data_IF_970168359770
#
_entry.id   IF_970168359770
#
_cell.length_a   1.000
_cell.length_b   1.000
_cell.length_c   1.000
_cell.angle_alpha   90.00
_cell.angle_beta   90.00
_cell.angle_gamma   90.00
#
_symmetry.space_group_name_H-M   'P 1'
#
loop_
_entity.id
_entity.type
_entity.pdbx_description
1 polymer ?
#
# COMPACT_ATOMS: atom_id res chain seq x y z
N UNK A 1 4.31 -35.57 10.13
CA UNK A 1 3.90 -34.32 10.80
C UNK A 1 3.35 -33.34 9.76
N UNK A 2 2.00 -33.30 9.29
CA UNK A 2 2.41 -33.21 8.14
C UNK A 2 1.21 -31.81 8.28
N UNK A 3 1.12 -30.77 9.17
CA UNK A 3 0.38 -29.62 9.70
C UNK A 3 0.73 -28.50 9.03
N UNK A 4 1.86 -28.32 8.50
CA UNK A 4 2.16 -27.07 7.85
C UNK A 4 1.88 -26.86 6.02
N UNK A 5 1.70 -27.65 5.66
CA UNK A 5 1.16 -27.80 3.76
C UNK A 5 -0.10 -27.43 4.07
N UNK A 6 -1.25 -27.75 4.30
CA UNK A 6 -2.15 -27.30 4.44
C UNK A 6 -2.71 -26.28 4.73
N UNK A 7 -2.49 -25.41 5.99
CA UNK A 7 -2.58 -24.19 6.18
C UNK A 7 -1.83 -23.51 5.01
N UNK A 8 -1.04 -23.37 5.15
CA UNK A 8 0.01 -22.47 3.61
C UNK A 8 -0.79 -22.46 2.64
N UNK A 9 -1.02 -23.86 1.78
CA UNK A 9 -1.89 -23.67 0.62
C UNK A 9 -3.37 -23.20 0.79
N UNK A 10 -4.50 -23.19 1.59
CA UNK A 10 -5.11 -22.58 2.09
C UNK A 10 -5.05 -20.94 2.69
N UNK A 11 -3.71 -20.55 3.56
CA UNK A 11 -3.56 -19.02 2.96
C UNK A 11 -3.52 -18.72 1.94
N UNK A 12 -2.50 -19.63 0.55
CA UNK A 12 -2.49 -19.19 -0.24
C UNK A 12 -3.93 -18.86 -0.99
N UNK A 13 -4.80 -19.65 -0.99
CA UNK A 13 -6.11 -19.73 -1.53
C UNK A 13 -6.94 -18.63 -1.01
N UNK A 14 -6.94 -18.29 0.58
CA UNK A 14 -6.95 -17.27 0.47
C UNK A 14 -6.96 -15.68 0.06
N UNK A 15 -5.50 -15.85 0.36
CA UNK A 15 -4.99 -14.40 -0.19
C UNK A 15 -4.83 -14.15 -1.55
N UNK A 16 -4.95 -14.98 -2.50
CA UNK A 16 -5.81 -14.90 -3.65
C UNK A 16 -6.89 -14.39 -3.81
N UNK A 17 -7.75 -15.12 -3.49
CA UNK A 17 -9.25 -14.91 -3.22
C UNK A 17 -9.55 -13.04 -2.70
N UNK A 18 -8.59 -12.57 -1.65
CA UNK A 18 -8.67 -11.23 -1.16
C UNK A 18 -7.50 -10.49 -2.25
N UNK A 19 -6.76 -10.51 -2.86
CA UNK A 19 -6.37 -10.17 -3.87
C UNK A 19 -7.42 -10.00 -4.84
N UNK A 20 -8.06 -10.39 -5.15
CA UNK A 20 -8.66 -10.71 -6.35
C UNK A 20 -9.81 -9.37 -6.36
N UNK A 21 -10.43 -9.73 -4.80
CA UNK A 21 -11.39 -8.72 -4.42
C UNK A 21 -10.74 -7.19 -3.95
N UNK A 22 -9.39 -7.32 -3.98
CA UNK A 22 -8.95 -5.77 -3.67
C UNK A 22 -8.43 -5.53 -4.97
N UNK A 23 -8.28 -5.97 -5.92
CA UNK A 23 -7.73 -5.43 -7.52
C UNK A 23 -9.67 -5.17 -8.10
N UNK A 24 -10.41 -5.27 -7.53
CA UNK A 24 -11.67 -4.89 -8.07
C UNK A 24 -11.82 -3.40 -7.54
N UNK A 25 -11.05 -3.05 -7.01
CA UNK A 25 -11.18 -1.30 -6.67
C UNK A 25 -10.02 -0.74 -7.06
N UNK A 26 -8.57 -1.36 -7.51
CA UNK A 26 -7.71 -0.56 -8.72
C UNK A 26 -8.47 -0.15 -10.19
N UNK A 27 -8.01 1.01 -10.42
CA UNK A 27 -8.25 1.68 -11.64
C UNK A 27 -7.94 0.03 -13.04
N UNK A 28 -9.21 0.07 -13.92
CA UNK A 28 -8.96 -1.04 -14.79
C UNK A 28 -7.71 -0.56 -15.65
N UNK A 29 -7.02 0.07 -16.05
CA UNK A 29 -6.13 0.20 -16.58
C UNK A 29 -4.64 -0.25 -16.09
N UNK A 30 -4.63 -0.62 -14.60
CA UNK A 30 -3.50 -0.83 -13.79
C UNK A 30 -3.69 -2.28 -13.26
N UNK A 31 -4.76 -2.37 -13.57
CA UNK A 31 -5.21 -4.15 -13.19
C UNK A 31 -3.89 -5.00 -13.40
N UNK A 32 -3.52 -4.79 -14.87
CA UNK A 32 -2.31 -5.78 -15.25
C UNK A 32 -1.16 -5.11 -14.63
N UNK A 33 -1.14 -4.24 -14.19
CA UNK A 33 0.91 -4.14 -13.15
C UNK A 33 0.94 -5.26 -12.51
N UNK A 34 2.01 -5.89 -12.41
CA UNK A 34 2.31 -6.51 -11.65
C UNK A 34 3.58 -6.17 -10.69
N UNK A 35 3.91 -4.78 -10.61
CA UNK A 35 4.47 -4.44 -9.81
C UNK A 35 3.15 -3.91 -8.92
N UNK A 36 2.07 -2.77 -9.46
CA UNK A 36 1.28 -2.90 -7.96
C UNK A 36 0.78 -4.17 -7.00
N UNK A 37 0.11 -5.37 -8.35
CA UNK A 37 -0.34 -7.10 -7.83
C UNK A 37 0.50 -6.92 -6.34
N UNK A 38 2.15 -6.85 -6.62
CA UNK A 38 3.38 -7.29 -5.94
C UNK A 38 3.19 -6.44 -4.35
N UNK A 39 3.35 -5.21 -4.82
CA UNK A 39 3.27 -4.47 -3.47
C UNK A 39 1.61 -4.55 -3.06
N UNK A 40 0.34 -4.98 -3.07
CA UNK A 40 -0.98 -5.28 -2.96
C UNK A 40 -0.69 -6.72 -2.00
N UNK A 41 0.00 -7.45 -2.85
CA UNK A 41 0.19 -8.90 -1.89
C UNK A 41 1.00 -8.95 -0.73
N UNK A 42 2.08 -8.39 -0.64
CA UNK A 42 2.76 -8.02 0.52
C UNK A 42 2.00 -7.39 1.43
N UNK A 43 1.45 -5.69 1.11
CA UNK A 43 0.60 -5.79 2.08
C UNK A 43 -0.96 -6.12 2.80
N UNK A 44 -1.21 -6.90 1.86
CA UNK A 44 -1.77 -8.36 2.54
C UNK A 44 -1.74 -9.08 3.35
N UNK A 45 -0.34 -9.37 3.17
CA UNK A 45 0.14 -10.31 4.23
C UNK A 45 0.85 -9.74 5.24
N UNK A 46 1.25 -8.62 5.47
CA UNK A 46 1.64 -7.44 6.29
C UNK A 46 0.30 -6.80 7.45
N UNK A 47 -0.20 -6.62 6.58
CA UNK A 47 -1.19 -5.26 7.45
C UNK A 47 -2.69 -5.73 7.09
N UNK A 48 -2.75 -7.29 6.75
CA UNK A 48 -3.71 -7.95 6.36
C UNK A 48 -4.87 -7.04 5.61
N UNK A 49 -6.01 -7.59 5.36
CA UNK A 49 -7.38 -6.59 4.42
C UNK A 49 -8.25 -5.42 4.30
N UNK A 50 -8.20 -5.57 5.71
CA UNK A 50 -9.04 -4.56 6.48
C UNK A 50 -7.95 -3.10 6.07
N UNK A 51 -6.78 -3.09 6.77
CA UNK A 51 -5.99 -2.07 6.12
C UNK A 51 -5.57 -1.86 4.94
N UNK A 52 -4.99 -2.64 3.98
CA UNK A 52 -4.91 -2.60 2.76
C UNK A 52 -6.45 -2.09 2.07
N UNK A 53 -7.38 -2.03 2.34
CA UNK A 53 -8.70 -2.13 1.67
C UNK A 53 -8.80 -0.79 2.22
N UNK A 54 -8.25 0.08 3.38
CA UNK A 54 -8.44 1.58 3.37
C UNK A 54 -7.32 2.12 3.11
N UNK A 55 -6.29 1.41 2.77
CA UNK A 55 -4.74 2.45 2.00
C UNK A 55 -5.32 2.57 0.91
N UNK A 56 -6.25 1.69 0.27
CA UNK A 56 -6.33 1.57 -0.87
C UNK A 56 -7.46 2.82 -1.22
N UNK A 57 -8.31 3.06 -0.79
CA UNK A 57 -9.30 3.46 -0.69
C UNK A 57 -8.99 4.84 -0.85
N UNK A 58 -8.43 5.41 0.51
CA UNK A 58 -7.75 7.20 0.56
C UNK A 58 -7.08 7.18 -1.21
N UNK A 59 -6.35 6.40 -1.12
CA UNK A 59 -4.90 6.89 -2.81
C UNK A 59 -6.28 6.77 -3.85
N UNK A 60 -6.88 6.05 -3.98
CA UNK A 60 -7.37 6.09 -5.22
C UNK A 60 -8.76 7.31 -5.25
N UNK A 61 -9.14 8.05 -3.96
CA UNK A 61 -9.83 8.55 -4.22
C UNK A 61 -8.89 9.70 -4.38
N UNK A 62 -7.69 10.63 -3.85
CA UNK A 62 -6.69 10.95 -4.06
C UNK A 62 -6.03 11.17 -5.75
N UNK A 63 -5.50 10.01 -5.99
CA UNK A 63 -5.65 9.46 -7.22
C UNK A 63 -6.31 9.92 -8.69
N UNK A 64 -7.65 9.73 -8.46
CA UNK A 64 -8.83 10.23 -9.36
C UNK A 64 -8.86 11.30 -9.33
N UNK A 65 -8.42 12.72 -8.35
CA UNK A 65 -8.66 14.14 -8.14
C UNK A 65 -7.19 14.82 -8.84
N UNK A 66 -6.41 14.16 -8.97
CA UNK A 66 -5.14 14.39 -9.56
C UNK A 66 -5.03 14.28 -11.49
N UNK A 67 -4.64 15.73 -12.20
CA UNK A 67 -5.05 15.70 -13.56
C UNK A 67 -3.93 14.64 -14.58
N UNK A 68 -2.38 14.32 -13.85
CA UNK A 68 -1.72 13.86 -14.18
C UNK A 68 -1.94 12.28 -14.51
N UNK A 69 -1.72 11.70 -16.24
CA UNK A 69 -1.96 10.43 -16.02
C UNK A 69 -0.59 9.96 -15.80
N UNK A 70 -0.11 9.50 -14.51
CA UNK A 70 0.29 8.18 -14.04
C UNK A 70 0.03 6.88 -13.99
N UNK A 71 0.62 5.73 -13.94
CA UNK A 71 0.43 4.67 -12.98
C UNK A 71 0.02 4.79 -11.53
N UNK A 72 -0.95 4.34 -11.39
CA UNK A 72 -1.73 3.95 -10.39
C UNK A 72 -0.20 3.76 -9.20
N UNK A 73 0.62 2.79 -9.27
CA UNK A 73 1.88 2.38 -8.82
C UNK A 73 2.66 3.19 -8.59
N UNK A 74 3.22 4.20 -9.40
CA UNK A 74 3.80 5.32 -9.37
C UNK A 74 3.34 6.57 -8.85
N UNK A 75 1.98 6.52 -8.89
CA UNK A 75 1.63 7.45 -7.88
C UNK A 75 1.51 7.19 -6.12
N UNK A 76 1.37 6.04 -5.72
CA UNK A 76 1.48 5.51 -4.66
C UNK A 76 3.10 5.11 -4.01
N UNK A 77 4.32 5.06 -4.50
CA UNK A 77 5.72 5.24 -4.23
C UNK A 77 5.46 6.82 -4.11
N UNK A 78 5.76 7.44 -5.09
CA UNK A 78 5.73 9.00 -5.09
C UNK A 78 4.89 9.48 -3.79
N UNK A 79 3.72 9.25 -3.24
CA UNK A 79 3.10 9.38 -2.37
C UNK A 79 4.21 9.24 -0.92
N UNK A 80 4.34 7.69 -0.66
CA UNK A 80 5.23 6.96 0.13
C UNK A 80 6.54 8.21 0.39
N UNK A 81 7.27 8.38 -0.49
CA UNK A 81 8.19 9.28 -0.74
C UNK A 81 8.28 10.48 -0.53
N UNK A 82 7.10 11.00 -0.24
CA UNK A 82 6.65 12.53 0.14
C UNK A 82 6.33 12.73 1.43
N UNK A 83 5.81 11.36 1.82
CA UNK A 83 5.09 10.90 3.59
C UNK A 83 6.86 10.99 4.21
N UNK A 84 7.38 10.29 3.71
CA UNK A 84 8.57 10.13 4.30
C UNK A 84 9.70 11.74 4.43
N UNK A 85 9.80 12.15 3.23
CA UNK A 85 10.40 13.49 3.11
C UNK A 85 9.99 14.09 4.29
N UNK A 86 8.60 14.78 4.32
CA UNK A 86 7.57 15.50 5.26
C UNK A 86 7.92 15.12 6.46
N UNK A 87 8.03 14.07 7.08
CA UNK A 87 8.59 13.08 8.85
C UNK A 87 9.91 13.34 8.48
N UNK A 88 10.88 13.46 7.69
CA UNK A 88 12.23 14.03 8.08
C UNK A 88 11.84 15.48 8.44
N UNK A 89 11.77 16.43 7.64
CA UNK A 89 11.44 17.48 7.54
C UNK A 89 10.68 17.88 8.94
N UNK A 90 10.45 17.16 9.47
CA UNK A 90 9.64 17.16 10.78
C UNK A 90 10.51 16.95 12.27
N UNK A 91 11.79 17.26 11.82
CA UNK A 91 13.06 16.56 13.17
C UNK A 91 12.63 16.70 14.07
N UNK A 92 13.20 16.66 15.23
CA UNK A 92 13.28 17.18 16.87
C UNK A 92 13.17 18.51 16.71
N UNK A 93 11.86 19.08 17.57
CA UNK A 93 12.14 20.34 18.18
C UNK A 93 13.38 20.36 18.80
N UNK A 94 14.35 20.41 18.60
CA UNK A 94 15.92 21.01 19.30
C UNK A 94 15.02 22.45 19.57
N UNK A 95 15.00 22.51 21.17
CA UNK A 95 14.34 24.22 21.28
C UNK A 95 15.95 24.78 21.28
N UNK A 96 16.42 25.97 21.02
CA UNK A 96 18.18 26.36 20.45
C UNK A 96 18.52 26.15 22.27
N UNK A 97 19.25 25.56 22.75
CA UNK A 97 19.90 25.81 23.91
C UNK A 97 19.74 26.91 24.39
N UNK A 98 19.15 27.25 24.91
CA UNK A 98 18.73 28.96 25.82
C UNK A 98 20.34 29.57 26.86
N UNK A 99 20.57 30.80 25.93
CA UNK A 99 21.98 31.33 26.86
C UNK A 99 21.71 31.77 28.13
N UNK A 100 22.75 31.23 28.99
CA UNK A 100 22.47 31.41 30.52
C UNK A 100 24.05 31.65 31.06
#
# INVERSE_FOLDING_TARGET
MNHNIIELENRRGAALFVLRRVMRMVPDRDKDDKRLQRLLVFRLWHDGEAATCDYLMRHIRRYIRQPEPRRFYDFLVQDHIRQAAASDAKGPNTDPPGAA
#
